data_IF_331671384393
#
_entry.id   IF_331671384393
#
_cell.length_a   1.000
_cell.length_b   1.000
_cell.length_c   1.000
_cell.angle_alpha   90.00
_cell.angle_beta   90.00
_cell.angle_gamma   90.00
#
_symmetry.space_group_name_H-M   'P 1'
#
loop_
_entity.id
_entity.type
_entity.pdbx_description
1 polymer ?
#
# COMPACT_ATOMS: atom_id res chain seq x y z
N UNK A 1 17.71 -20.04 -6.32
CA UNK A 1 18.52 -18.76 -5.92
C UNK A 1 18.05 -17.29 -5.38
N UNK A 2 18.49 -17.15 -5.26
CA UNK A 2 17.35 -15.50 -4.87
C UNK A 2 17.31 -14.70 -6.03
N UNK A 3 18.25 -14.75 -7.23
CA UNK A 3 18.03 -14.13 -8.31
C UNK A 3 16.61 -14.53 -9.08
N UNK A 4 15.96 -15.79 -8.44
CA UNK A 4 14.96 -16.17 -9.47
C UNK A 4 13.51 -16.03 -9.15
N UNK A 5 13.65 -15.05 -7.71
CA UNK A 5 12.66 -14.58 -6.90
C UNK A 5 12.63 -12.61 -6.80
N UNK A 6 13.58 -12.26 -7.54
CA UNK A 6 13.39 -10.76 -8.28
C UNK A 6 13.39 -10.54 -9.43
N UNK A 7 12.43 -9.50 -10.17
CA UNK A 7 11.73 -9.49 -10.45
C UNK A 7 11.93 -8.04 -11.50
N UNK A 8 12.37 -7.48 -12.39
CA UNK A 8 12.56 -6.31 -12.77
C UNK A 8 11.58 -5.83 -13.42
N UNK A 9 10.42 -4.87 -13.60
CA UNK A 9 9.52 -4.35 -14.47
C UNK A 9 8.62 -3.54 -14.18
N UNK A 10 7.58 -2.80 -14.86
CA UNK A 10 6.65 -1.79 -14.11
C UNK A 10 5.62 -2.29 -13.97
N UNK A 11 5.41 -2.19 -12.18
CA UNK A 11 4.22 -2.61 -11.45
C UNK A 11 2.88 -2.63 -12.12
N UNK A 12 2.77 -1.79 -13.00
CA UNK A 12 1.44 -1.20 -13.37
C UNK A 12 1.23 -2.64 -14.66
N UNK A 13 1.95 -3.07 -15.11
CA UNK A 13 2.40 -3.36 -16.81
C UNK A 13 2.63 -5.54 -15.99
N UNK A 14 3.54 -5.83 -15.16
CA UNK A 14 4.35 -6.86 -14.96
C UNK A 14 3.11 -7.55 -14.08
N UNK A 15 3.35 -8.90 -14.81
CA UNK A 15 2.26 -9.94 -14.02
C UNK A 15 3.12 -10.72 -13.23
N UNK A 16 2.50 -11.06 -12.21
CA UNK A 16 3.03 -12.13 -10.75
C UNK A 16 2.87 -13.72 -11.86
N UNK A 17 4.05 -14.34 -11.29
CA UNK A 17 4.37 -16.07 -11.78
C UNK A 17 3.23 -16.47 -11.07
N UNK A 18 3.08 -15.92 -9.41
CA UNK A 18 2.16 -16.81 -8.57
C UNK A 18 1.70 -15.66 -7.78
N UNK A 19 0.25 -16.19 -7.20
CA UNK A 19 -0.10 -15.43 -6.54
C UNK A 19 0.82 -15.04 -5.24
N UNK A 20 0.91 -14.18 -4.16
CA UNK A 20 1.80 -13.64 -3.01
C UNK A 20 0.48 -13.79 -1.93
N UNK A 21 1.07 -14.26 -0.54
CA UNK A 21 0.13 -14.02 0.57
C UNK A 21 0.18 -12.75 1.12
N UNK A 22 1.52 -11.93 1.02
CA UNK A 22 1.41 -10.63 1.28
C UNK A 22 2.02 -9.62 0.17
N UNK A 23 1.49 -8.66 -0.03
CA UNK A 23 2.26 -7.38 -0.97
C UNK A 23 2.27 -6.18 -0.04
N UNK A 24 3.30 -5.48 -0.18
CA UNK A 24 4.02 -4.13 0.27
C UNK A 24 3.95 -3.05 -0.49
N UNK A 25 3.17 -1.84 -0.61
CA UNK A 25 3.68 -1.17 -1.31
C UNK A 25 3.38 0.71 -0.96
N UNK A 26 4.67 1.37 -1.82
CA UNK A 26 4.52 2.80 -0.98
C UNK A 26 3.43 3.42 -2.53
N UNK A 27 2.97 4.34 -2.10
CA UNK A 27 1.98 5.29 -3.67
C UNK A 27 2.92 6.25 -3.39
N UNK A 28 3.71 7.18 -2.99
CA UNK A 28 4.23 8.58 -3.06
C UNK A 28 4.88 8.60 -4.23
N UNK A 29 5.37 7.80 -4.65
CA UNK A 29 6.14 7.98 -6.20
C UNK A 29 5.03 7.38 -7.06
N UNK A 30 4.09 7.20 -6.83
CA UNK A 30 3.29 6.79 -8.39
C UNK A 30 2.30 8.02 -8.55
N UNK A 31 1.93 8.44 -9.79
CA UNK A 31 1.39 9.53 -10.43
C UNK A 31 0.18 9.41 -9.65
N UNK A 32 -0.72 10.55 -8.97
CA UNK A 32 -2.01 10.53 -8.34
C UNK A 32 -3.35 9.88 -8.81
N UNK A 33 -3.30 9.88 -10.60
CA UNK A 33 -4.26 9.58 -11.67
C UNK A 33 -3.93 7.93 -11.28
N UNK A 34 -3.10 7.36 -11.26
CA UNK A 34 -2.75 6.10 -11.58
C UNK A 34 -2.71 5.23 -10.24
N UNK A 35 -3.09 5.82 -8.93
CA UNK A 35 -2.60 5.03 -7.46
C UNK A 35 -3.64 3.73 -7.53
N UNK A 36 -4.94 4.56 -7.99
CA UNK A 36 -6.38 3.20 -7.40
C UNK A 36 -5.89 2.06 -8.75
N UNK A 37 -5.30 2.73 -10.10
CA UNK A 37 -5.15 1.54 -11.13
C UNK A 37 -4.18 0.49 -10.17
N UNK A 38 -3.18 0.92 -9.72
CA UNK A 38 -2.02 -0.18 -9.28
C UNK A 38 -2.24 -0.67 -8.04
N UNK A 39 -3.24 -0.31 -6.60
CA UNK A 39 -3.90 -0.89 -5.93
C UNK A 39 -4.57 -2.19 -6.02
N UNK A 40 -5.77 -1.58 -7.03
CA UNK A 40 -6.33 -2.73 -7.64
C UNK A 40 -5.86 -4.13 -8.34
N UNK A 41 -4.69 -3.68 -9.00
CA UNK A 41 -3.73 -4.65 -9.66
C UNK A 41 -3.53 -5.73 -8.80
N UNK A 42 -2.27 -4.57 -7.54
CA UNK A 42 -1.83 -5.38 -6.60
C UNK A 42 -2.86 -6.61 -6.06
N UNK A 43 -3.87 -6.20 -5.81
CA UNK A 43 -4.71 -6.95 -5.07
C UNK A 43 -5.01 -7.74 -5.39
N UNK A 44 -5.66 -8.31 -6.90
CA UNK A 44 -5.31 -9.33 -7.18
C UNK A 44 -4.22 -10.07 -7.52
N UNK A 45 -2.88 -10.00 -7.40
CA UNK A 45 -1.99 -10.24 -6.83
C UNK A 45 -1.89 -11.05 -5.52
N UNK A 46 -2.91 -10.91 -4.35
CA UNK A 46 -2.34 -11.41 -3.04
C UNK A 46 -3.38 -11.45 -2.08
N UNK A 47 -3.34 -12.04 -1.16
CA UNK A 47 -4.71 -12.30 0.17
C UNK A 47 -4.46 -10.80 0.55
N UNK A 48 -3.61 -10.73 0.96
CA UNK A 48 -3.35 -9.02 1.59
C UNK A 48 -2.43 -8.09 1.11
N UNK A 49 -2.66 -6.75 0.75
CA UNK A 49 -2.05 -5.67 0.56
C UNK A 49 -1.67 -4.68 1.44
N UNK A 50 -0.58 -4.39 2.03
CA UNK A 50 -0.17 -3.52 2.87
C UNK A 50 0.74 -2.62 2.11
N UNK A 51 -0.44 -1.23 2.62
CA UNK A 51 0.23 0.30 1.76
C UNK A 51 0.57 0.81 3.00
N UNK A 52 1.69 1.59 2.85
CA UNK A 52 2.71 2.61 3.33
C UNK A 52 4.07 2.04 4.14
N UNK A 53 4.81 2.13 4.83
CA UNK A 53 4.28 3.45 5.96
C UNK A 53 4.39 5.00 5.38
N UNK A 54 3.53 5.34 5.95
CA UNK A 54 3.47 7.07 5.81
C UNK A 54 3.56 7.77 6.73
N UNK A 55 4.07 8.98 6.81
CA UNK A 55 4.27 9.60 8.13
C UNK A 55 2.96 10.86 7.62
N UNK A 56 1.85 10.41 8.28
CA UNK A 56 0.88 11.56 8.29
C UNK A 56 -0.19 12.24 9.49
N UNK A 57 -0.13 13.35 9.88
CA UNK A 57 -0.46 14.35 11.19
C UNK A 57 -1.41 13.01 11.35
N UNK A 58 -1.68 13.06 13.32
CA UNK A 58 -2.54 12.29 13.67
C UNK A 58 -3.87 12.48 13.64
N UNK A 59 -3.97 13.71 13.10
CA UNK A 59 -5.79 14.23 12.61
C UNK A 59 -6.32 14.23 11.71
N UNK A 60 -5.24 13.35 10.24
CA UNK A 60 -5.67 13.33 9.13
C UNK A 60 -5.35 11.89 9.03
N UNK A 61 -6.19 11.37 7.73
CA UNK A 61 -6.58 9.84 7.06
C UNK A 61 -6.08 10.06 5.96
N UNK A 62 -5.59 10.75 5.68
CA UNK A 62 -5.18 11.14 3.96
C UNK A 62 -5.07 9.68 3.02
N UNK A 63 -4.62 9.07 3.69
CA UNK A 63 -4.10 7.26 2.51
C UNK A 63 -5.41 6.84 3.01
N UNK A 64 -5.93 6.50 3.98
CA UNK A 64 -7.15 5.92 4.26
C UNK A 64 -8.26 6.61 3.77
N UNK A 65 -8.84 7.49 3.75
CA UNK A 65 -9.77 8.44 3.20
C UNK A 65 -9.48 7.91 1.51
N UNK A 66 -8.09 8.48 0.80
CA UNK A 66 -8.08 8.07 -0.04
C UNK A 66 -8.69 6.61 -1.12
N UNK A 67 -8.24 5.15 0.03
CA UNK A 67 -8.63 4.07 -0.42
C UNK A 67 -9.99 3.88 -0.24
N UNK A 68 -10.50 4.02 1.20
CA UNK A 68 -11.68 4.55 0.81
C UNK A 68 -12.88 4.69 -0.51
N UNK A 69 -12.36 6.32 -0.61
CA UNK A 69 -12.97 6.93 -2.00
C UNK A 69 -13.13 6.22 -3.07
N UNK A 70 -11.98 5.28 -3.22
CA UNK A 70 -12.11 4.65 -4.45
C UNK A 70 -13.15 2.75 -4.00
N UNK A 71 -13.59 2.90 -3.17
CA UNK A 71 -14.51 1.65 -2.60
C UNK A 71 -13.97 0.40 -2.02
N UNK A 72 -12.76 0.85 -1.40
CA UNK A 72 -11.61 0.13 -1.12
C UNK A 72 -11.73 0.09 0.41
N UNK A 73 -12.62 -1.25 0.97
CA UNK A 73 -12.34 -1.83 2.77
C UNK A 73 -11.31 -1.91 3.00
N UNK A 74 -11.03 -1.31 3.95
CA UNK A 74 -9.60 -1.58 4.94
C UNK A 74 -9.77 -2.74 5.55
N UNK A 75 -9.36 -3.76 6.08
CA UNK A 75 -9.09 -4.71 6.87
C UNK A 75 -8.40 -4.49 8.04
N UNK A 76 -7.92 -3.12 8.05
CA UNK A 76 -7.20 -3.16 9.42
C UNK A 76 -5.84 -1.56 9.26
N UNK A 77 -5.37 -0.88 10.63
CA UNK A 77 -4.36 0.06 10.40
C UNK A 77 -3.19 -0.34 11.92
N UNK A 78 -2.20 -0.06 11.61
CA UNK A 78 -1.60 0.04 12.45
C UNK A 78 -0.26 1.38 12.69
N UNK A 79 -0.55 1.87 14.04
CA UNK A 79 -0.38 3.57 14.05
C UNK A 79 0.90 3.45 14.88
N UNK A 80 1.92 4.25 14.59
CA UNK A 80 2.89 5.05 15.74
C UNK A 80 3.65 6.17 16.00
N UNK A 81 3.27 6.74 16.84
CA UNK A 81 3.87 7.71 16.84
C UNK A 81 5.14 8.42 16.62
N UNK A 82 5.44 9.48 15.97
CA UNK A 82 6.94 9.72 15.42
C UNK A 82 7.64 10.48 16.38
N UNK A 83 8.35 9.62 17.16
CA UNK A 83 9.33 10.33 18.43
C UNK A 83 9.93 11.63 17.53
N UNK A 84 10.22 11.76 16.33
CA UNK A 84 10.92 13.02 16.23
C UNK A 84 10.47 14.01 15.24
N UNK A 85 8.78 13.71 15.46
CA UNK A 85 8.27 14.95 15.20
C UNK A 85 6.99 14.91 15.57
N UNK A 86 6.65 15.39 16.48
CA UNK A 86 4.94 15.43 17.21
C UNK A 86 3.85 16.11 16.64
N UNK A 87 2.92 15.80 16.31
CA UNK A 87 1.51 15.55 16.22
C UNK A 87 1.78 15.06 14.64
N UNK A 88 3.32 13.88 14.18
CA UNK A 88 3.33 13.00 13.01
C UNK A 88 3.25 11.67 13.27
N UNK A 89 2.47 10.84 12.66
CA UNK A 89 2.43 9.29 13.25
C UNK A 89 2.74 8.61 11.66
N UNK A 90 3.47 7.51 11.94
CA UNK A 90 3.69 6.45 10.95
C UNK A 90 2.40 5.32 10.89
N UNK A 91 1.80 5.65 9.96
CA UNK A 91 0.86 4.81 9.16
C UNK A 91 1.12 3.66 8.42
N UNK A 92 0.27 2.99 8.42
CA UNK A 92 0.25 1.52 7.68
C UNK A 92 -1.06 0.98 7.58
N UNK A 93 -1.85 0.52 6.47
CA UNK A 93 -3.16 0.22 6.13
C UNK A 93 -3.30 -1.09 5.74
N UNK A 94 -4.08 -2.33 5.76
CA UNK A 94 -3.87 -3.34 4.83
C UNK A 94 -5.24 -3.15 4.75
N UNK A 95 -5.87 -3.78 3.31
CA UNK A 95 -6.86 -4.88 2.53
C UNK A 95 -6.64 -5.99 2.56
N UNK A 96 -7.50 -6.93 2.62
CA UNK A 96 -7.85 -8.23 2.05
C UNK A 96 -8.35 -8.25 0.99
N UNK A 97 -8.08 -9.60 0.21
CA UNK A 97 -8.65 -9.40 -1.47
C UNK A 97 -9.26 -10.65 -1.27
#
# INVERSE_FOLDING_TARGET
>A
IWADRIFAGNALTWEAPHPFTYVRTGLEYVPSGRRRELVVRLLGFCERLIVGVFNEHETERTTEDQLVSWGIALAGRSVRANRRKPGMEYRVLWVDA
#
